data_IF_096071066883
#
_entry.id   IF_096071066883
#
_cell.length_a   1.000
_cell.length_b   1.000
_cell.length_c   1.000
_cell.angle_alpha   90.00
_cell.angle_beta   90.00
_cell.angle_gamma   90.00
#
_symmetry.space_group_name_H-M   'P 1'
#
loop_
_entity.id
_entity.type
_entity.pdbx_description
1 polymer ?
#
# COMPACT_ATOMS: atom_id res chain seq x y z
N UNK A 1 -14.51 24.58 4.16
CA UNK A 1 -13.36 24.85 3.26
C UNK A 1 -13.08 23.77 2.29
N UNK A 2 -12.31 23.86 1.36
CA UNK A 2 -11.95 22.73 0.25
C UNK A 2 -10.43 22.64 0.19
N UNK A 3 -10.03 21.42 -0.09
CA UNK A 3 -8.30 21.16 0.07
C UNK A 3 -7.96 20.15 -1.32
N UNK A 4 -7.30 20.45 -1.97
CA UNK A 4 -6.84 19.26 -3.15
C UNK A 4 -5.57 19.07 -2.71
N UNK A 5 -5.37 17.62 -2.36
CA UNK A 5 -4.01 17.06 -2.01
C UNK A 5 -3.58 16.53 -3.75
N UNK A 6 -2.50 16.26 -4.10
CA UNK A 6 -1.36 16.22 -5.70
C UNK A 6 -0.77 15.02 -4.79
N UNK A 7 -1.02 13.58 -4.98
CA UNK A 7 -0.54 12.40 -4.76
C UNK A 7 -1.01 11.69 -3.86
N UNK A 8 -1.56 10.36 -4.19
CA UNK A 8 -2.41 9.48 -3.64
C UNK A 8 -0.83 8.39 -2.52
N UNK A 9 0.30 9.02 -2.39
CA UNK A 9 1.15 8.00 -1.81
C UNK A 9 0.68 8.04 -0.24
N UNK A 10 1.84 7.52 0.77
CA UNK A 10 1.49 7.14 2.17
C UNK A 10 0.89 9.07 2.89
N UNK A 11 1.99 9.64 2.36
CA UNK A 11 1.79 11.51 2.59
C UNK A 11 0.03 11.59 2.15
N UNK A 12 0.02 11.71 0.56
CA UNK A 12 -1.38 12.37 0.72
C UNK A 12 -2.81 11.74 1.04
N UNK A 13 -2.56 10.42 0.80
CA UNK A 13 -4.09 9.52 1.37
C UNK A 13 -3.97 9.60 2.76
N UNK A 14 -3.04 9.61 4.13
CA UNK A 14 -3.25 9.93 5.01
C UNK A 14 -3.89 10.95 5.37
N UNK A 15 -3.24 12.52 5.03
CA UNK A 15 -4.01 14.18 4.91
C UNK A 15 -4.95 13.80 4.28
N UNK A 16 -4.98 13.05 3.12
CA UNK A 16 -6.81 13.16 2.87
C UNK A 16 -7.64 12.61 3.72
N UNK A 17 -7.54 11.42 4.51
CA UNK A 17 -8.48 10.76 5.58
C UNK A 17 -8.52 11.51 6.44
N UNK A 18 -7.69 12.68 6.88
CA UNK A 18 -7.17 12.71 8.00
C UNK A 18 -8.41 14.24 7.90
N UNK A 19 -8.12 14.90 7.12
CA UNK A 19 -8.79 16.20 6.80
C UNK A 19 -10.38 15.99 6.27
N UNK A 20 -10.56 14.58 5.38
CA UNK A 20 -12.19 14.56 5.16
C UNK A 20 -13.01 14.23 6.64
N UNK A 21 -11.67 13.21 7.85
CA UNK A 21 -12.94 13.31 9.11
C UNK A 21 -12.89 14.20 9.86
N UNK A 22 -11.90 15.28 9.45
CA UNK A 22 -12.36 16.57 10.18
C UNK A 22 -13.47 17.51 9.45
N UNK A 23 -13.97 17.34 8.55
CA UNK A 23 -15.35 17.67 7.74
C UNK A 23 -15.24 18.56 6.93
N UNK A 24 -13.42 18.43 6.32
CA UNK A 24 -13.12 18.88 4.80
C UNK A 24 -13.54 18.46 3.87
N UNK A 25 -13.84 19.27 2.96
CA UNK A 25 -14.08 18.57 1.54
C UNK A 25 -12.97 18.51 0.77
N UNK A 26 -12.63 17.33 0.71
CA UNK A 26 -11.20 16.39 -0.16
C UNK A 26 -11.31 16.27 -1.32
N UNK A 27 -10.29 16.66 -2.76
CA UNK A 27 -9.85 16.20 -3.38
C UNK A 27 -8.34 15.64 -3.59
N UNK A 28 -8.41 14.44 -3.73
CA UNK A 28 -7.16 14.05 -3.89
C UNK A 28 -6.83 13.26 -5.17
N UNK A 29 -5.38 14.31 -6.01
CA UNK A 29 -5.39 14.00 -7.38
C UNK A 29 -4.22 12.39 -7.05
N UNK A 30 -4.08 11.59 -8.12
CA UNK A 30 -3.31 10.13 -8.42
C UNK A 30 -3.07 10.29 -9.69
N UNK A 31 -2.29 10.05 -10.07
CA UNK A 31 -1.71 9.76 -11.45
C UNK A 31 -1.83 8.21 -11.90
N UNK A 32 -1.96 7.42 -11.09
CA UNK A 32 -1.76 5.94 -11.01
C UNK A 32 -2.53 5.45 -10.32
N UNK A 33 -2.10 4.86 -8.98
CA UNK A 33 -2.47 4.11 -7.57
C UNK A 33 -2.77 4.99 -6.27
N UNK A 34 -3.32 4.64 -5.81
CA UNK A 34 -3.99 4.85 -4.45
C UNK A 34 -2.53 4.63 -3.56
N UNK A 35 -1.57 5.35 -3.12
CA UNK A 35 -1.07 4.22 -1.88
C UNK A 35 0.32 4.45 -2.42
N UNK A 36 0.63 5.05 -4.45
CA UNK A 36 1.64 5.26 -4.30
C UNK A 36 3.05 4.21 -4.40
N UNK A 37 4.37 4.24 -4.88
CA UNK A 37 5.57 4.45 -4.14
C UNK A 37 5.50 2.41 -3.43
N UNK A 38 5.35 3.03 -2.37
CA UNK A 38 5.49 2.43 -0.78
C UNK A 38 4.28 1.33 -1.23
N UNK A 39 3.02 1.51 -1.66
CA UNK A 39 2.21 -0.05 -1.36
C UNK A 39 2.82 -0.42 -3.05
N UNK A 40 3.00 -0.48 -3.93
CA UNK A 40 2.96 -1.01 -5.74
C UNK A 40 4.44 -1.48 -5.74
N UNK A 41 5.41 -0.63 -5.73
CA UNK A 41 7.07 -0.83 -5.75
C UNK A 41 8.05 -0.90 -5.08
N UNK A 42 7.29 -0.08 -2.97
CA UNK A 42 8.59 -0.06 -2.32
C UNK A 42 8.14 -0.86 -1.25
N UNK A 43 7.78 -0.46 0.01
CA UNK A 43 7.61 -0.79 1.57
C UNK A 43 6.74 -2.18 1.29
N UNK A 44 5.62 -2.36 0.49
CA UNK A 44 4.61 -3.75 0.98
C UNK A 44 5.29 -4.92 0.41
N UNK A 45 5.63 -4.80 -1.28
CA UNK A 45 6.43 -5.69 -1.86
C UNK A 45 7.59 -6.29 -1.04
N UNK A 46 8.65 -5.27 -0.63
CA UNK A 46 9.34 -5.62 0.19
C UNK A 46 9.20 -6.18 1.48
N UNK A 47 8.90 -5.78 2.21
CA UNK A 47 8.01 -6.74 3.57
C UNK A 47 7.48 -7.83 2.71
N UNK A 48 6.53 -8.41 1.85
CA UNK A 48 6.29 -8.97 1.77
C UNK A 48 7.14 -10.16 1.39
N UNK A 49 7.94 -10.00 0.39
CA UNK A 49 8.86 -10.86 0.14
C UNK A 49 9.53 -11.23 1.45
N UNK A 50 10.66 -10.54 1.84
CA UNK A 50 11.00 -10.49 3.24
C UNK A 50 10.11 -11.49 4.00
N UNK A 51 9.42 -11.55 4.44
CA UNK A 51 8.27 -12.73 4.93
C UNK A 51 8.10 -13.91 4.91
N UNK A 52 8.59 -14.22 3.05
CA UNK A 52 8.46 -15.38 2.91
C UNK A 52 9.84 -15.82 3.01
N UNK A 53 11.17 -14.93 2.62
CA UNK A 53 12.01 -15.53 3.25
C UNK A 53 12.49 -16.00 4.62
N UNK A 54 12.00 -15.03 5.73
CA UNK A 54 12.19 -15.44 7.29
C UNK A 54 11.41 -16.60 7.64
N UNK A 55 10.41 -16.67 7.23
CA UNK A 55 9.76 -18.29 7.20
C UNK A 55 10.23 -19.18 6.99
N UNK A 56 11.40 -19.64 5.19
CA UNK A 56 11.74 -20.33 5.08
C UNK A 56 13.61 -20.39 5.80
N UNK A 57 14.04 -19.71 6.63
CA UNK A 57 14.96 -18.95 7.36
C UNK A 57 14.67 -19.99 8.75
N UNK A 58 13.47 -19.62 9.15
CA UNK A 58 12.81 -20.29 10.54
C UNK A 58 12.84 -21.51 10.26
N UNK A 59 12.03 -22.26 9.01
CA UNK A 59 12.31 -23.86 8.82
C UNK A 59 13.45 -24.46 9.00
N UNK A 60 14.68 -23.41 8.03
CA UNK A 60 15.84 -24.52 8.46
C UNK A 60 16.15 -24.82 9.56
N UNK A 61 15.65 -23.65 10.29
CA UNK A 61 16.66 -23.25 11.73
C UNK A 61 15.13 -23.97 12.86
N UNK A 62 14.76 -24.87 12.78
CA UNK A 62 13.40 -25.62 13.64
C UNK A 62 14.04 -26.02 14.98
N UNK A 63 15.39 -26.61 14.32
CA UNK A 63 16.48 -27.54 16.16
C UNK A 63 17.11 -26.47 17.34
N UNK A 64 16.81 -25.12 16.44
CA UNK A 64 17.29 -23.95 17.53
C UNK A 64 16.00 -23.53 18.07
N UNK A 65 14.82 -23.87 17.94
CA UNK A 65 14.08 -23.80 18.24
C UNK A 65 13.02 -25.08 19.06
N UNK A 66 13.79 -26.13 19.23
CA UNK A 66 13.77 -27.38 20.43
C UNK A 66 12.17 -28.10 19.52
N UNK A 67 12.62 -28.14 18.02
CA UNK A 67 11.62 -28.52 16.94
C UNK A 67 12.04 -29.26 16.36
N UNK A 68 11.58 -30.48 16.88
CA UNK A 68 12.29 -32.08 15.97
C UNK A 68 11.56 -32.04 14.75
N UNK A 69 12.23 -31.93 13.79
CA UNK A 69 11.84 -32.75 12.36
C UNK A 69 12.65 -32.02 10.98
N UNK A 70 12.96 -32.88 10.10
CA UNK A 70 13.31 -32.60 8.59
C UNK A 70 12.68 -32.32 7.54
N UNK A 71 12.40 -30.65 7.72
CA UNK A 71 11.43 -30.03 6.97
C UNK A 71 12.62 -29.22 5.29
N UNK A 72 12.57 -30.00 4.51
CA UNK A 72 13.10 -29.90 2.95
C UNK A 72 12.38 -28.70 2.20
N UNK A 73 12.18 -27.46 3.11
CA UNK A 73 11.47 -26.05 2.18
C UNK A 73 12.41 -26.01 1.07
N UNK A 74 11.56 -25.63 -0.30
CA UNK A 74 12.37 -25.10 -1.51
C UNK A 74 11.14 -23.79 -1.20
N UNK A 75 11.81 -22.64 -2.06
CA UNK A 75 10.96 -21.38 -2.35
C UNK A 75 10.66 -21.27 -3.67
N UNK A 76 9.25 -21.60 -3.98
CA UNK A 76 8.51 -21.29 -5.34
C UNK A 76 7.99 -19.51 -5.23
N UNK A 77 9.21 -19.30 -6.24
CA UNK A 77 9.23 -17.81 -6.63
C UNK A 77 7.84 -17.56 -7.28
N UNK A 78 6.85 -18.38 -7.99
CA UNK A 78 5.76 -17.73 -8.71
C UNK A 78 4.95 -17.57 -7.34
N UNK A 79 4.32 -18.55 -6.66
CA UNK A 79 3.61 -18.70 -5.37
C UNK A 79 4.01 -17.40 -4.15
N UNK A 80 5.31 -16.98 -4.24
CA UNK A 80 5.50 -16.02 -3.69
C UNK A 80 5.29 -14.63 -4.67
N UNK A 81 5.88 -14.29 -5.71
CA UNK A 81 5.29 -13.47 -6.27
C UNK A 81 3.79 -12.90 -6.47
N UNK A 82 3.17 -13.91 -6.01
CA UNK A 82 1.72 -14.26 -6.47
C UNK A 82 0.71 -13.79 -5.13
N UNK A 83 1.61 -14.13 -3.83
CA UNK A 83 1.04 -13.80 -2.59
C UNK A 83 1.43 -12.40 -2.47
N UNK A 84 2.93 -11.52 -3.21
CA UNK A 84 2.98 -10.21 -3.27
C UNK A 84 1.64 -9.34 -3.66
N UNK A 85 1.57 -9.98 -5.03
CA UNK A 85 0.55 -9.38 -5.73
C UNK A 85 -1.03 -9.23 -4.96
N UNK A 86 -1.07 -10.08 -4.56
CA UNK A 86 -2.84 -10.09 -3.21
C UNK A 86 -2.76 -9.63 -2.41
N UNK A 87 -1.26 -9.28 -2.07
CA UNK A 87 -1.28 -8.43 -0.37
C UNK A 87 -1.73 -6.55 -0.93
N UNK A 88 -0.75 -6.47 -1.82
CA UNK A 88 -0.74 -4.90 -2.75
C UNK A 88 -2.31 -4.86 -3.19
N UNK A 89 -2.85 -5.91 -3.79
CA UNK A 89 -4.47 -5.64 -4.41
C UNK A 89 -5.15 -5.51 -3.21
N UNK A 90 -5.23 -6.21 -1.94
CA UNK A 90 -6.10 -6.04 -0.73
C UNK A 90 -5.56 -4.69 -0.28
N UNK A 91 -4.39 -4.55 0.05
CA UNK A 91 -4.30 -2.90 0.54
C UNK A 91 -5.03 -1.80 -0.51
N UNK A 92 -4.77 -1.78 -1.58
CA UNK A 92 -5.02 -0.88 -2.30
C UNK A 92 -6.68 -0.98 -2.10
N UNK A 93 -7.37 -1.98 -2.77
CA UNK A 93 -8.72 -2.25 -2.41
C UNK A 93 -9.64 -1.28 -1.07
N UNK A 94 -8.80 -1.44 0.24
CA UNK A 94 -8.98 -1.46 1.27
C UNK A 94 -9.00 0.42 1.05
N UNK A 95 -7.61 1.26 0.62
CA UNK A 95 -7.64 2.63 1.05
C UNK A 95 -8.75 3.20 -0.28
N UNK A 96 -9.26 2.19 -1.27
CA UNK A 96 -10.14 3.00 -2.40
C UNK A 96 -11.18 3.14 -1.53
N UNK A 97 -11.77 1.79 -0.76
CA UNK A 97 -12.97 1.76 -0.12
C UNK A 97 -12.97 3.08 1.18
N UNK A 98 -11.77 3.27 1.67
CA UNK A 98 -11.85 3.99 3.02
C UNK A 98 -11.91 5.47 2.18
N UNK A 99 -11.17 5.87 0.83
CA UNK A 99 -11.65 7.17 0.19
C UNK A 99 -12.79 7.07 -0.04
N UNK A 100 -13.58 6.22 -0.51
CA UNK A 100 -15.31 6.15 -1.01
C UNK A 100 -16.25 6.57 0.64
N UNK A 101 -15.57 5.44 1.52
CA UNK A 101 -16.33 6.03 3.05
C UNK A 101 -16.75 7.46 3.72
N UNK A 102 -15.47 7.44 3.42
CA UNK A 102 -14.93 9.32 3.66
C UNK A 102 -15.46 10.34 2.66
N UNK A 103 -15.78 10.01 1.50
CA UNK A 103 -16.55 10.96 0.24
C UNK A 103 -15.28 11.85 -0.31
N UNK A 104 -14.07 11.65 0.34
CA UNK A 104 -12.69 12.14 -0.17
C UNK A 104 -12.83 12.14 -1.95
N UNK A 105 -12.51 12.72 -2.69
CA UNK A 105 -13.29 12.94 -4.32
C UNK A 105 -11.99 12.22 -4.88
N UNK A 106 -11.36 11.16 -5.09
CA UNK A 106 -9.83 10.82 -6.03
C UNK A 106 -10.53 11.20 -7.66
N UNK A 107 -8.87 11.74 -7.98
CA UNK A 107 -9.15 12.16 -9.31
C UNK A 107 -7.97 11.68 -9.85
N UNK A 108 -8.15 10.66 -10.94
CA UNK A 108 -6.82 9.93 -11.49
C UNK A 108 -6.64 11.09 -12.76
N UNK A 109 -5.30 11.22 -12.38
CA UNK A 109 -4.63 12.44 -13.82
C UNK A 109 -3.56 12.91 -12.73
N UNK A 110 -2.95 13.51 -13.68
CA UNK A 110 -1.39 14.60 -13.94
C UNK A 110 -2.14 16.16 -13.18
N UNK A 111 -1.29 16.67 -11.87
CA UNK A 111 -1.58 17.63 -11.80
C UNK A 111 -0.77 18.67 -11.94
N UNK A 112 -1.38 19.98 -12.30
CA UNK A 112 -0.06 21.02 -12.63
C UNK A 112 -0.65 22.08 -11.79
N UNK A 113 0.12 22.85 -11.15
CA UNK A 113 -0.49 24.28 -10.76
C UNK A 113 -0.01 25.29 -11.84
N UNK A 114 -1.74 25.92 -12.01
CA UNK A 114 -1.99 27.14 -13.18
C UNK A 114 -2.16 28.32 -12.77
N UNK A 115 -2.14 28.70 -11.29
CA UNK A 115 -2.40 29.66 -10.51
C UNK A 115 -2.74 29.53 -9.10
N UNK A 116 -2.64 30.43 -8.24
CA UNK A 116 -2.69 30.50 -6.79
C UNK A 116 -4.00 30.47 -6.37
N UNK A 117 -3.93 28.52 -5.62
CA UNK A 117 -5.03 27.86 -5.30
C UNK A 117 -5.70 27.30 -6.50
N UNK A 118 -5.38 27.17 -7.43
CA UNK A 118 -5.94 26.60 -8.92
C UNK A 118 -4.76 25.00 -9.43
N UNK A 119 -5.58 24.37 -9.19
CA UNK A 119 -4.34 23.11 -10.15
C UNK A 119 -5.46 22.40 -11.30
#
# INVERSE_FOLDING_TARGET
MKLTIIGGGPGGYTAAFAAARAGVEVTLVERAHLGGTCLHTGCIPTKTLRSSADALDTVARLREFGIAGDCAATPDMSAIVARKRKVTATLQTGLEKTAAQLKVRVVRGDAEFVGAGLV
#
